data_IF_558395817802
#
_entry.id   IF_558395817802
#
_cell.length_a   1.000
_cell.length_b   1.000
_cell.length_c   1.000
_cell.angle_alpha   90.00
_cell.angle_beta   90.00
_cell.angle_gamma   90.00
#
_symmetry.space_group_name_H-M   'P 1'
#
loop_
_entity.id
_entity.type
_entity.pdbx_description
1 polymer ?
#
# COMPACT_ATOMS: atom_id res chain seq x y z
N UNK A 1 -8.53 27.92 20.28
CA UNK A 1 -7.73 27.20 20.92
C UNK A 1 -8.66 26.23 22.10
N UNK A 2 -9.51 26.39 22.28
CA UNK A 2 -10.54 25.92 23.96
C UNK A 2 -11.16 24.90 22.55
N UNK A 3 -11.91 25.06 21.67
CA UNK A 3 -12.45 24.18 21.12
C UNK A 3 -11.43 22.88 20.66
N UNK A 4 -10.18 23.23 20.43
CA UNK A 4 -9.54 22.55 19.72
C UNK A 4 -9.07 21.26 21.25
N UNK A 5 -8.65 21.96 22.30
CA UNK A 5 -8.56 21.42 23.58
C UNK A 5 -9.66 20.50 23.93
N UNK A 6 -11.42 20.93 24.06
CA UNK A 6 -11.74 19.67 24.41
C UNK A 6 -12.44 19.04 23.41
N UNK A 7 -12.11 19.08 22.50
CA UNK A 7 -12.15 18.29 21.32
C UNK A 7 -10.67 16.56 21.75
N UNK A 8 -9.90 17.51 21.92
CA UNK A 8 -8.39 16.46 22.28
C UNK A 8 -8.66 15.78 23.36
N UNK A 9 -9.65 15.86 25.02
CA UNK A 9 -10.08 15.47 26.00
C UNK A 9 -11.09 14.37 25.06
N UNK A 10 -11.88 14.59 24.85
CA UNK A 10 -12.97 13.84 24.46
C UNK A 10 -12.57 12.71 23.89
N UNK A 11 -11.29 12.76 23.15
CA UNK A 11 -10.52 11.66 22.15
C UNK A 11 -9.73 10.54 23.02
N UNK A 12 -9.55 11.12 24.28
CA UNK A 12 -8.30 10.82 24.99
C UNK A 12 -9.11 8.99 25.12
N UNK A 13 -7.65 8.16 25.63
CA UNK A 13 -7.74 6.89 25.57
C UNK A 13 -7.19 6.67 27.15
N UNK A 14 -6.90 8.11 27.73
CA UNK A 14 -5.23 8.25 29.04
C UNK A 14 -5.34 7.26 30.07
N UNK A 15 -6.84 6.90 30.49
CA UNK A 15 -7.13 6.12 31.71
C UNK A 15 -6.61 4.45 31.45
N UNK A 16 -6.15 4.24 30.21
CA UNK A 16 -6.42 2.98 29.47
C UNK A 16 -4.79 2.60 28.50
N UNK A 17 -3.93 3.86 28.81
CA UNK A 17 -2.68 3.50 28.22
C UNK A 17 -1.33 3.46 29.28
N UNK A 18 -0.33 2.23 28.75
CA UNK A 18 0.79 2.00 29.50
C UNK A 18 1.78 2.94 28.72
N UNK A 19 2.62 2.85 29.03
CA UNK A 19 3.62 3.51 28.55
C UNK A 19 5.31 3.38 29.42
N UNK A 20 5.81 2.99 28.82
CA UNK A 20 7.10 2.59 29.24
C UNK A 20 8.28 3.85 28.85
N UNK A 21 9.56 3.22 28.86
CA UNK A 21 10.39 4.08 28.09
C UNK A 21 10.61 3.70 26.91
N UNK A 22 10.37 2.62 26.42
CA UNK A 22 10.74 1.76 25.19
C UNK A 22 8.94 1.08 24.53
N UNK A 23 7.75 1.58 24.79
CA UNK A 23 6.80 1.22 24.28
C UNK A 23 5.65 1.85 25.18
N UNK A 24 4.43 1.96 23.90
CA UNK A 24 3.29 2.58 24.66
C UNK A 24 2.01 1.27 23.74
N UNK A 25 1.25 0.44 24.96
CA UNK A 25 0.22 -0.12 25.17
C UNK A 25 -1.13 0.15 24.84
N UNK A 26 -2.30 -0.08 24.65
CA UNK A 26 -3.37 0.12 24.31
C UNK A 26 -4.10 -1.50 24.48
N UNK A 27 -5.34 -1.89 24.77
CA UNK A 27 -5.83 -2.65 25.34
C UNK A 27 -6.55 -2.83 23.67
N UNK A 28 -6.54 -3.61 22.96
CA UNK A 28 -7.26 -3.34 21.54
C UNK A 28 -9.20 -3.42 21.76
N UNK A 29 -9.65 -3.96 22.74
CA UNK A 29 -10.95 -3.58 22.87
C UNK A 29 -11.28 -2.23 23.60
N UNK A 30 -10.47 -1.75 24.38
CA UNK A 30 -10.51 -0.48 24.29
C UNK A 30 -10.82 0.86 23.42
N UNK A 31 -9.69 0.30 22.42
CA UNK A 31 -9.38 0.66 21.50
C UNK A 31 -10.73 1.14 19.68
N UNK A 32 -11.53 -0.32 20.40
CA UNK A 32 -12.48 -0.70 19.53
C UNK A 32 -13.69 -0.50 19.72
N UNK A 33 -14.18 0.03 20.89
CA UNK A 33 -15.43 0.51 21.84
C UNK A 33 -15.19 1.59 21.67
N UNK A 34 -13.53 3.00 21.54
CA UNK A 34 -14.20 4.11 21.47
C UNK A 34 -13.84 4.55 20.08
N UNK A 35 -13.20 3.97 19.10
CA UNK A 35 -13.39 3.86 17.96
C UNK A 35 -14.65 4.12 17.67
N UNK A 36 -15.96 2.96 17.71
CA UNK A 36 -17.12 2.45 17.53
C UNK A 36 -17.95 3.81 18.01
N UNK A 37 -17.50 4.44 19.21
CA UNK A 37 -18.70 5.32 19.71
C UNK A 37 -18.19 6.49 18.85
N UNK A 38 -17.12 7.19 18.45
CA UNK A 38 -16.65 7.88 18.12
C UNK A 38 -17.06 8.13 16.70
N UNK A 39 -17.36 6.91 15.85
CA UNK A 39 -18.36 6.36 14.88
C UNK A 39 -19.62 6.73 14.45
N UNK A 40 -20.09 6.48 15.44
CA UNK A 40 -21.63 6.13 15.79
C UNK A 40 -21.93 7.96 15.96
N UNK A 41 -21.04 8.51 16.95
CA UNK A 41 -21.45 10.41 17.13
C UNK A 41 -21.39 10.82 16.38
N UNK A 42 -20.85 10.44 14.71
CA UNK A 42 -20.22 10.95 13.61
C UNK A 42 -21.37 10.78 12.21
N UNK A 43 -21.73 9.66 12.82
CA UNK A 43 -22.39 8.74 11.25
C UNK A 43 -24.17 8.33 11.98
N UNK A 44 -24.51 8.26 13.00
CA UNK A 44 -25.57 7.57 13.21
C UNK A 44 -26.67 8.39 14.59
N UNK A 45 -26.25 9.35 14.52
CA UNK A 45 -27.19 10.75 14.88
C UNK A 45 -28.63 10.57 15.09
N UNK A 46 -28.90 9.91 13.69
CA UNK A 46 -30.69 9.82 13.76
C UNK A 46 -30.67 8.50 13.21
N UNK A 47 -30.00 7.47 13.33
CA UNK A 47 -29.93 6.48 13.71
C UNK A 47 -30.87 5.49 14.96
N UNK A 48 -31.88 4.67 14.24
CA UNK A 48 -33.00 4.11 15.31
C UNK A 48 -31.97 2.78 16.70
N UNK A 49 -32.42 2.75 17.60
CA UNK A 49 -31.72 2.11 18.21
C UNK A 49 -31.54 0.33 17.84
N UNK A 50 -32.49 -0.44 17.33
CA UNK A 50 -32.93 -1.44 16.34
C UNK A 50 -31.61 -1.57 15.34
N UNK A 51 -31.17 -0.35 14.88
CA UNK A 51 -30.80 -0.62 13.69
C UNK A 51 -29.06 -1.04 14.10
N UNK A 52 -28.90 0.03 15.60
CA UNK A 52 -27.57 -0.24 16.24
C UNK A 52 -27.54 -1.55 16.53
N UNK A 53 -28.11 -2.17 17.08
CA UNK A 53 -28.12 -3.47 17.79
C UNK A 53 -27.18 -5.13 16.37
N UNK A 54 -27.40 -4.13 15.27
CA UNK A 54 -27.34 -5.49 13.91
C UNK A 54 -25.77 -4.97 13.38
N UNK A 55 -25.23 -4.00 13.66
CA UNK A 55 -24.21 -3.38 13.43
C UNK A 55 -22.86 -3.92 13.63
N UNK A 56 -22.57 -4.89 12.30
CA UNK A 56 -20.82 -5.10 12.24
C UNK A 56 -19.82 -4.55 11.75
N UNK A 57 -19.11 -4.26 12.28
CA UNK A 57 -18.12 -3.50 11.93
C UNK A 57 -16.90 -4.13 11.46
N UNK A 58 -16.22 -4.04 10.33
CA UNK A 58 -15.33 -4.52 9.61
C UNK A 58 -13.82 -3.82 9.70
N UNK A 59 -13.42 -4.82 10.55
CA UNK A 59 -11.69 -3.76 10.97
C UNK A 59 -10.81 -4.79 10.16
N UNK A 60 -9.66 -3.76 10.00
CA UNK A 60 -8.52 -4.39 9.21
C UNK A 60 -7.74 -3.82 9.99
N UNK A 61 -6.67 -5.23 10.52
CA UNK A 61 -5.80 -4.63 11.51
C UNK A 61 -4.11 -5.31 10.57
N UNK A 62 -3.05 -4.16 11.45
CA UNK A 62 -1.46 -4.62 10.68
C UNK A 62 -0.61 -3.98 11.35
N UNK A 63 0.64 -4.65 11.21
CA UNK A 63 1.91 -4.19 11.99
C UNK A 63 3.11 -3.88 11.09
N UNK A 64 3.69 -2.90 10.82
CA UNK A 64 4.60 -2.46 10.01
C UNK A 64 6.10 -2.20 10.84
N UNK A 65 7.23 -2.34 10.32
CA UNK A 65 8.57 -1.48 10.58
C UNK A 65 8.78 -0.74 9.82
N UNK A 66 9.33 0.38 10.35
CA UNK A 66 10.41 1.10 9.59
C UNK A 66 11.71 1.53 10.65
N UNK A 67 12.42 1.74 9.35
CA UNK A 67 14.03 2.15 10.00
C UNK A 67 14.01 3.52 9.66
N UNK A 68 15.59 3.80 10.09
CA UNK A 68 16.06 5.42 9.76
C UNK A 68 14.99 5.89 10.19
N UNK A 69 15.01 6.27 11.62
CA UNK A 69 14.48 7.04 13.09
C UNK A 69 15.93 7.82 13.79
N UNK A 70 15.57 8.79 13.64
CA UNK A 70 16.85 10.18 14.38
C UNK A 70 17.15 8.95 15.95
N UNK A 71 18.43 8.70 16.00
CA UNK A 71 18.91 8.14 17.73
C UNK A 71 19.02 9.28 18.13
N UNK A 72 18.31 9.53 19.16
CA UNK A 72 18.87 10.00 20.37
C UNK A 72 20.04 9.12 21.18
N UNK A 73 21.36 9.92 21.56
CA UNK A 73 22.44 9.21 21.62
C UNK A 73 22.50 8.91 23.00
N UNK A 74 21.61 7.26 23.08
CA UNK A 74 21.59 6.55 24.23
C UNK A 74 21.85 5.04 24.02
N UNK A 75 22.67 4.86 24.39
CA UNK A 75 23.34 2.96 24.10
C UNK A 75 22.12 2.03 24.65
N UNK A 76 21.53 0.89 23.74
CA UNK A 76 21.55 -0.63 23.69
C UNK A 76 21.02 -1.11 22.63
N UNK A 77 21.46 -2.27 23.41
CA UNK A 77 20.63 -3.97 22.29
C UNK A 77 19.44 -4.09 22.60
N UNK A 78 18.94 -4.47 21.04
CA UNK A 78 17.93 -4.94 20.62
C UNK A 78 17.53 -6.36 21.24
N UNK A 79 16.53 -6.27 21.87
CA UNK A 79 15.76 -8.00 22.47
C UNK A 79 14.85 -8.12 21.62
N UNK A 80 14.41 -9.23 20.76
CA UNK A 80 13.53 -9.38 19.94
C UNK A 80 12.93 -10.12 21.00
N UNK A 81 11.45 -9.91 21.35
CA UNK A 81 10.71 -10.84 22.23
C UNK A 81 9.83 -11.29 21.11
N UNK A 82 9.68 -12.90 21.24
CA UNK A 82 9.18 -13.34 20.09
C UNK A 82 7.75 -13.73 20.30
N UNK A 83 6.32 -13.17 19.53
CA UNK A 83 5.49 -13.45 19.99
C UNK A 83 4.35 -14.41 19.11
N UNK A 84 4.35 -15.37 19.59
CA UNK A 84 3.71 -16.75 19.35
C UNK A 84 2.21 -16.00 18.84
N UNK A 85 1.68 -16.59 17.87
CA UNK A 85 0.01 -15.80 17.27
C UNK A 85 -0.68 -17.30 17.49
N UNK A 86 -1.82 -17.62 18.21
CA UNK A 86 -3.38 -18.51 18.46
C UNK A 86 -3.98 -17.93 17.01
N UNK A 87 -3.91 -18.35 16.13
CA UNK A 87 -5.17 -17.77 15.00
C UNK A 87 -5.15 -19.52 14.55
N UNK A 88 -6.38 -19.89 14.70
CA UNK A 88 -6.72 -21.63 14.14
C UNK A 88 -6.55 -21.63 12.84
N UNK A 89 -6.78 -23.16 12.60
CA UNK A 89 -6.32 -23.96 11.41
C UNK A 89 -7.13 -23.55 10.50
N UNK A 90 -6.34 -23.54 8.91
CA UNK A 90 -7.22 -24.08 7.72
C UNK A 90 -7.22 -23.12 6.47
N UNK A 91 -6.65 -21.32 7.33
CA UNK A 91 -6.76 -20.22 6.56
C UNK A 91 -5.40 -19.90 5.86
N UNK A 92 -4.20 -20.76 6.31
CA UNK A 92 -2.56 -20.58 6.44
C UNK A 92 -2.17 -20.32 4.68
N UNK A 93 -2.34 -20.47 3.91
CA UNK A 93 -1.65 -20.34 2.47
C UNK A 93 -1.17 -18.60 1.71
N UNK A 94 -2.93 -17.82 1.89
CA UNK A 94 -2.80 -16.82 0.79
C UNK A 94 -2.55 -15.47 2.03
N UNK A 95 -1.27 -15.19 2.23
CA UNK A 95 -1.38 -13.89 2.49
C UNK A 95 -0.54 -12.94 1.46
N UNK A 96 -2.11 -12.55 1.18
CA UNK A 96 -1.84 -11.60 -0.16
C UNK A 96 -1.80 -10.18 0.53
N UNK A 97 -0.86 -9.94 1.58
CA UNK A 97 -0.82 -8.52 2.05
C UNK A 97 0.09 -7.17 1.52
N UNK A 98 0.48 -7.24 0.13
CA UNK A 98 1.19 -7.00 -0.19
C UNK A 98 0.92 -5.91 -1.82
N UNK A 99 -0.14 -5.36 -1.92
CA UNK A 99 -0.93 -4.74 -2.97
C UNK A 99 0.49 -3.55 -3.30
N UNK A 100 0.88 -2.98 -2.79
CA UNK A 100 2.04 -1.89 -2.62
C UNK A 100 3.59 -2.58 -3.06
N UNK A 101 4.00 -4.00 -2.20
CA UNK A 101 4.68 -4.56 -2.90
C UNK A 101 4.88 -5.30 -3.93
N UNK A 102 3.44 -5.71 -4.56
CA UNK A 102 2.81 -6.40 -5.56
C UNK A 102 3.67 -5.94 -6.87
N UNK A 103 3.16 -3.94 -6.87
CA UNK A 103 3.71 -3.56 -7.80
C UNK A 103 5.21 -3.10 -8.16
N UNK A 104 6.30 -3.26 -6.85
CA UNK A 104 7.13 -2.81 -6.89
C UNK A 104 8.26 -4.07 -6.96
N UNK A 105 7.49 -5.22 -6.87
CA UNK A 105 7.81 -6.53 -7.40
C UNK A 105 7.92 -6.61 -8.50
N UNK A 106 6.37 -6.40 -9.23
CA UNK A 106 6.18 -6.53 -10.82
C UNK A 106 7.20 -5.57 -11.70
N UNK A 107 7.53 -4.34 -11.47
CA UNK A 107 8.43 -3.33 -11.77
C UNK A 107 10.10 -3.74 -12.19
N UNK A 108 10.35 -3.97 -10.48
CA UNK A 108 11.81 -4.62 -10.82
C UNK A 108 11.57 -6.37 -11.91
N UNK A 109 10.40 -7.18 -11.54
CA UNK A 109 10.50 -8.23 -12.52
C UNK A 109 10.98 -7.89 -13.79
N UNK A 110 9.77 -6.69 -14.21
CA UNK A 110 10.37 -6.49 -15.81
C UNK A 110 11.74 -6.02 -15.76
N UNK A 111 12.53 -5.23 -15.22
CA UNK A 111 13.69 -4.68 -15.13
C UNK A 111 14.72 -5.78 -15.48
N UNK A 112 14.06 -7.36 -14.65
CA UNK A 112 14.93 -8.06 -14.85
C UNK A 112 14.79 -9.03 -16.00
N UNK A 113 13.70 -9.21 -16.81
CA UNK A 113 13.74 -9.52 -17.56
C UNK A 113 14.24 -8.86 -18.55
N UNK A 114 14.51 -7.50 -18.77
CA UNK A 114 15.09 -6.45 -19.64
C UNK A 114 16.69 -6.70 -19.83
N UNK A 115 17.10 -6.72 -18.77
CA UNK A 115 18.54 -6.92 -18.31
C UNK A 115 19.44 -8.18 -19.05
N UNK A 116 18.03 -9.24 -19.20
CA UNK A 116 18.43 -10.59 -19.30
C UNK A 116 17.84 -10.75 -20.95
N UNK A 117 17.89 -10.42 -21.96
CA UNK A 117 17.19 -10.68 -22.86
C UNK A 117 18.28 -10.71 -23.80
N UNK A 118 19.17 -10.23 -23.49
CA UNK A 118 20.61 -11.12 -24.75
C UNK A 118 20.84 -12.43 -24.37
N UNK A 119 21.14 -12.92 -22.87
CA UNK A 119 22.01 -13.45 -22.55
C UNK A 119 20.39 -15.33 -22.15
N UNK A 120 19.51 -14.59 -22.07
CA UNK A 120 18.21 -15.77 -21.82
C UNK A 120 18.40 -16.55 -20.67
N UNK A 121 18.52 -16.00 -19.75
CA UNK A 121 19.09 -17.17 -18.42
C UNK A 121 18.55 -16.46 -17.28
N UNK A 122 18.35 -16.92 -16.46
CA UNK A 122 17.57 -16.37 -15.16
C UNK A 122 18.97 -16.06 -14.39
N UNK A 123 19.31 -17.30 -14.35
CA UNK A 123 20.01 -17.56 -13.15
C UNK A 123 21.50 -16.99 -13.71
N UNK A 124 22.38 -15.92 -13.23
CA UNK A 124 23.83 -15.67 -14.00
C UNK A 124 24.96 -15.65 -13.67
N UNK A 125 25.45 -16.46 -14.23
CA UNK A 125 26.69 -17.04 -13.72
C UNK A 125 27.75 -15.76 -14.16
N UNK A 126 29.32 -16.44 -13.47
CA UNK A 126 30.52 -15.10 -13.57
C UNK A 126 30.44 -14.74 -15.60
N UNK A 127 30.70 -15.80 -16.30
CA UNK A 127 31.00 -15.47 -17.46
C UNK A 127 30.32 -14.85 -18.22
N UNK A 128 28.44 -14.84 -18.23
CA UNK A 128 27.48 -13.88 -18.31
C UNK A 128 27.29 -12.56 -17.71
N UNK A 129 28.10 -12.37 -16.38
CA UNK A 129 28.16 -11.06 -15.93
C UNK A 129 28.39 -9.87 -16.39
N UNK A 130 29.47 -10.24 -17.42
CA UNK A 130 29.72 -8.64 -18.35
C UNK A 130 28.56 -8.11 -19.31
N UNK A 131 27.72 -9.68 -20.30
CA UNK A 131 26.97 -9.33 -20.70
C UNK A 131 25.46 -8.41 -19.95
N UNK A 132 25.59 -9.02 -19.00
CA UNK A 132 24.55 -8.41 -17.92
C UNK A 132 24.52 -7.19 -17.53
N UNK A 133 25.71 -6.73 -17.13
CA UNK A 133 25.82 -5.46 -16.68
C UNK A 133 26.06 -4.30 -17.84
N UNK A 134 26.26 -4.57 -19.18
CA UNK A 134 26.50 -3.71 -19.99
C UNK A 134 24.71 -3.69 -20.48
N UNK A 135 23.95 -4.59 -20.65
CA UNK A 135 22.75 -4.69 -20.93
C UNK A 135 21.78 -3.55 -20.03
N UNK A 136 22.06 -4.03 -18.55
CA UNK A 136 21.63 -3.49 -17.98
C UNK A 136 21.88 -1.39 -17.70
N UNK A 137 23.25 -1.02 -18.16
CA UNK A 137 23.66 0.15 -18.13
C UNK A 137 22.80 0.78 -18.99
N UNK A 138 22.68 -0.51 -20.57
CA UNK A 138 21.75 0.15 -21.96
C UNK A 138 20.12 0.67 -21.03
N UNK A 139 19.86 -0.09 -20.94
CA UNK A 139 18.14 -0.37 -20.27
C UNK A 139 17.89 1.06 -19.18
N UNK A 140 18.81 1.17 -17.93
CA UNK A 140 18.70 2.35 -17.27
C UNK A 140 18.57 3.59 -17.99
N UNK A 141 20.07 3.19 -19.11
CA UNK A 141 20.07 4.90 -19.67
C UNK A 141 18.52 5.21 -20.81
N UNK A 142 17.86 4.14 -21.35
CA UNK A 142 16.55 4.25 -21.74
C UNK A 142 15.71 5.14 -21.06
N UNK A 143 15.52 4.17 -19.78
CA UNK A 143 14.51 4.66 -18.83
C UNK A 143 14.56 5.64 -18.66
N UNK A 144 16.01 6.30 -18.18
CA UNK A 144 15.98 7.48 -18.18
C UNK A 144 16.00 8.63 -18.57
N UNK A 145 16.00 8.24 -19.83
CA UNK A 145 15.86 9.28 -21.33
C UNK A 145 14.40 9.63 -21.33
N UNK A 146 13.66 8.54 -21.14
CA UNK A 146 12.26 8.18 -21.49
C UNK A 146 10.97 8.81 -20.47
N UNK A 147 12.12 8.46 -18.83
CA UNK A 147 10.47 8.63 -18.06
C UNK A 147 11.54 9.84 -17.29
N UNK A 148 12.80 10.52 -17.48
CA UNK A 148 13.20 11.20 -16.30
C UNK A 148 13.91 10.17 -14.92
N UNK A 149 13.83 9.32 -14.60
CA UNK A 149 14.20 8.34 -13.67
C UNK A 149 15.13 7.56 -13.82
N UNK A 150 15.85 7.55 -12.60
CA UNK A 150 16.66 6.67 -11.96
C UNK A 150 16.64 5.74 -11.70
N UNK A 151 16.44 4.14 -11.82
CA UNK A 151 16.14 2.75 -11.63
C UNK A 151 17.69 1.87 -10.97
N UNK A 152 17.32 1.02 -10.33
CA UNK A 152 18.24 -0.32 -9.60
C UNK A 152 19.56 0.84 -8.51
N UNK A 153 19.25 1.63 -8.26
CA UNK A 153 20.39 2.35 -7.51
C UNK A 153 20.44 1.94 -6.47
N UNK A 154 21.25 1.37 -5.46
CA UNK A 154 21.21 0.99 -4.28
C UNK A 154 21.57 2.94 -3.61
N UNK A 155 21.21 3.08 -2.67
CA UNK A 155 21.04 4.58 -1.56
C UNK A 155 21.56 3.93 -0.13
N UNK A 156 22.39 4.42 0.35
CA UNK A 156 22.89 4.00 1.37
C UNK A 156 22.21 4.67 2.76
N UNK A 157 21.62 3.97 3.17
CA UNK A 157 20.37 3.54 4.49
C UNK A 157 19.53 4.17 4.33
N UNK A 158 18.77 3.86 2.41
CA UNK A 158 17.60 3.94 2.79
C UNK A 158 16.97 2.91 1.41
N UNK A 159 17.49 1.37 0.80
CA UNK A 159 16.98 0.95 0.27
C UNK A 159 17.90 0.67 -1.69
N UNK A 160 17.00 0.99 -2.67
CA UNK A 160 16.61 0.64 -3.92
C UNK A 160 16.52 1.85 -4.03
N UNK A 161 16.55 2.97 -5.35
CA UNK A 161 15.91 3.57 -6.06
C UNK A 161 14.08 2.95 -6.31
N UNK A 162 14.00 1.99 -6.35
CA UNK A 162 12.93 1.75 -6.87
C UNK A 162 11.78 1.65 -6.13
N UNK A 163 10.99 2.54 -5.86
CA UNK A 163 9.95 3.05 -4.58
C UNK A 163 8.72 3.03 -5.91
N UNK A 164 7.40 2.57 -4.97
CA UNK A 164 6.11 2.60 -5.25
C UNK A 164 5.94 3.47 -6.06
N UNK A 165 6.35 4.84 -6.10
CA UNK A 165 5.96 6.27 -7.15
C UNK A 165 6.73 6.10 -8.36
N UNK A 166 7.95 5.48 -8.09
CA UNK A 166 8.87 5.12 -9.63
C UNK A 166 7.68 3.80 -10.30
N UNK A 167 7.72 3.06 -9.89
CA UNK A 167 6.96 1.82 -10.44
C UNK A 167 5.31 2.41 -10.87
N UNK A 168 4.85 3.04 -10.50
CA UNK A 168 3.84 3.77 -10.56
C UNK A 168 4.13 5.08 -11.90
N UNK A 169 4.52 5.87 -11.51
CA UNK A 169 5.26 6.36 -12.99
C UNK A 169 5.38 5.63 -14.19
N UNK A 170 6.24 4.54 -14.09
CA UNK A 170 6.31 3.71 -15.13
C UNK A 170 5.04 3.07 -15.54
N UNK A 171 3.97 2.64 -14.82
CA UNK A 171 2.93 1.78 -15.10
C UNK A 171 1.62 2.99 -15.57
N UNK A 172 1.83 4.33 -15.47
CA UNK A 172 1.04 5.48 -15.91
C UNK A 172 1.05 5.22 -17.47
N UNK A 173 1.81 4.67 -18.21
CA UNK A 173 2.02 4.96 -19.62
C UNK A 173 3.24 2.77 -19.81
N UNK A 174 2.39 2.02 -19.27
CA UNK A 174 2.93 0.97 -20.01
C UNK A 174 3.82 0.62 -21.27
N UNK A 175 2.49 0.74 -22.54
CA UNK A 175 3.70 1.25 -23.86
C UNK A 175 4.65 1.26 -23.81
N UNK A 176 4.69 2.94 -23.37
CA UNK A 176 5.99 3.59 -23.36
C UNK A 176 7.30 2.62 -22.45
N UNK A 177 6.63 2.48 -21.78
CA UNK A 177 7.67 1.61 -20.38
C UNK A 177 8.32 0.25 -21.37
N UNK A 178 7.19 -0.62 -21.64
CA UNK A 178 7.84 -2.15 -22.48
C UNK A 178 8.44 -1.42 -23.67
N UNK A 179 8.43 -0.70 -25.06
CA UNK A 179 9.58 -0.10 -25.08
C UNK A 179 10.74 0.63 -24.79
N UNK A 180 11.11 1.22 -23.95
CA UNK A 180 11.91 1.33 -22.98
C UNK A 180 13.24 -0.22 -22.64
N UNK A 181 12.35 -0.45 -22.53
CA UNK A 181 12.54 -2.27 -22.06
C UNK A 181 12.63 -3.25 -22.94
N UNK A 182 12.30 -3.12 -24.09
CA UNK A 182 12.50 -4.16 -25.14
C UNK A 182 12.31 -5.11 -25.20
N UNK A 183 10.61 -5.48 -24.31
CA UNK A 183 9.81 -5.90 -24.10
C UNK A 183 8.26 -6.42 -24.32
N UNK A 184 7.97 -7.35 -24.20
CA UNK A 184 6.53 -7.69 -25.20
C UNK A 184 5.54 -6.44 -24.59
N UNK A 185 4.99 -5.51 -25.49
CA UNK A 185 3.93 -4.64 -24.90
C UNK A 185 3.05 -4.88 -23.98
N UNK A 186 1.78 -5.81 -25.05
CA UNK A 186 1.01 -6.13 -24.37
C UNK A 186 1.04 -7.32 -22.99
N UNK A 187 2.23 -7.82 -22.49
CA UNK A 187 2.62 -8.66 -21.33
C UNK A 187 2.52 -7.59 -20.21
N UNK A 188 3.11 -5.86 -20.66
CA UNK A 188 3.67 -4.74 -19.73
C UNK A 188 2.21 -4.49 -19.56
N UNK A 189 1.16 -4.03 -20.33
CA UNK A 189 -0.20 -3.53 -20.02
C UNK A 189 -0.94 -4.52 -19.95
N UNK A 190 -0.75 -5.63 -20.44
CA UNK A 190 -1.61 -6.54 -18.67
C UNK A 190 -1.17 -6.74 -17.61
N UNK A 191 -0.57 -6.43 -17.46
CA UNK A 191 0.72 -6.83 -15.98
C UNK A 191 -0.12 -5.26 -15.27
N UNK A 192 -0.06 -4.20 -15.74
CA UNK A 192 -0.08 -2.83 -15.37
C UNK A 192 -1.96 -2.48 -14.67
N UNK A 193 -2.05 -3.25 -16.09
CA UNK A 193 -4.12 -3.65 -16.07
C UNK A 193 -4.78 -4.02 -14.89
N UNK A 194 -3.84 -5.27 -14.26
CA UNK A 194 -4.03 -6.08 -13.49
C UNK A 194 -4.01 -5.48 -12.25
N UNK A 195 -2.35 -5.31 -12.00
CA UNK A 195 -2.56 -4.97 -10.72
C UNK A 195 -3.29 -3.16 -10.67
N UNK A 196 -4.01 -2.66 -11.26
CA UNK A 196 -4.48 -1.12 -11.08
C UNK A 196 -6.12 -1.73 -10.97
N UNK A 197 -6.33 -3.11 -11.53
CA UNK A 197 -7.99 -4.11 -10.95
C UNK A 197 -7.64 -4.26 -9.62
N UNK A 198 -6.53 -4.59 -8.87
CA UNK A 198 -6.78 -5.46 -7.86
C UNK A 198 -6.57 -4.43 -6.96
N UNK A 199 -6.64 -2.85 -7.12
CA UNK A 199 -6.04 -1.33 -6.22
C UNK A 199 -6.95 -0.84 -6.52
N UNK A 200 -8.21 -0.85 -7.42
CA UNK A 200 -9.62 -0.47 -7.86
C UNK A 200 -10.69 -0.56 -5.88
N UNK A 201 -11.33 0.32 -6.21
CA UNK A 201 -12.18 0.60 -4.67
C UNK A 201 -13.31 0.08 -5.22
N UNK A 202 -13.65 -0.96 -6.20
CA UNK A 202 -14.35 -0.87 -7.03
C UNK A 202 -14.72 -2.59 -7.35
N UNK A 203 -16.20 -3.10 -7.17
CA UNK A 203 -16.24 -4.59 -6.80
C UNK A 203 -16.01 -5.15 -8.40
N UNK A 204 -15.13 -5.88 -8.44
CA UNK A 204 -14.88 -7.10 -9.90
C UNK A 204 -15.67 -7.90 -10.14
N UNK A 205 -16.08 -8.22 -11.25
CA UNK A 205 -16.16 -9.35 -11.67
C UNK A 205 -15.20 -10.09 -11.74
N UNK A 206 -14.87 -10.65 -10.71
CA UNK A 206 -13.34 -12.14 -10.52
C UNK A 206 -13.52 -12.52 -11.89
N UNK A 207 -14.42 -13.57 -12.13
CA UNK A 207 -14.40 -14.55 -13.28
C UNK A 207 -13.71 -14.11 -14.81
N UNK A 208 -13.68 -12.63 -14.73
CA UNK A 208 -13.47 -12.44 -16.06
C UNK A 208 -11.85 -11.80 -15.49
N UNK A 209 -11.57 -11.62 -14.57
CA UNK A 209 -10.32 -11.03 -14.08
C UNK A 209 -9.56 -12.19 -14.25
N UNK A 210 -10.19 -13.00 -13.10
CA UNK A 210 -8.91 -14.30 -13.28
C UNK A 210 -9.02 -15.58 -15.03
N UNK A 211 -10.03 -15.39 -16.10
CA UNK A 211 -9.70 -15.81 -16.97
C UNK A 211 -8.66 -14.73 -17.39
N UNK A 212 -8.38 -13.07 -17.45
CA UNK A 212 -7.46 -12.35 -18.40
C UNK A 212 -6.13 -12.58 -17.53
N UNK A 213 -5.98 -12.56 -16.08
CA UNK A 213 -4.76 -13.20 -15.37
C UNK A 213 -4.15 -14.50 -15.99
N UNK A 214 -5.02 -15.92 -16.22
CA UNK A 214 -4.55 -16.96 -16.71
C UNK A 214 -4.15 -16.72 -18.10
N UNK A 215 -4.23 -15.60 -18.62
CA UNK A 215 -3.93 -15.57 -20.20
C UNK A 215 -2.66 -14.55 -20.78
N UNK A 216 -2.29 -13.56 -19.54
CA UNK A 216 -1.54 -12.92 -19.00
C UNK A 216 -0.36 -13.82 -18.85
N UNK A 217 -1.12 -14.81 -17.65
CA UNK A 217 -0.07 -15.79 -17.27
C UNK A 217 0.78 -16.99 -18.46
N UNK A 218 -0.08 -17.53 -19.39
CA UNK A 218 0.45 -17.97 -20.51
C UNK A 218 1.41 -17.47 -21.52
N UNK A 219 0.98 -16.17 -21.84
CA UNK A 219 2.29 -15.05 -22.62
C UNK A 219 2.93 -14.86 -21.80
N UNK A 220 3.15 -14.95 -20.53
CA UNK A 220 4.33 -14.72 -20.09
C UNK A 220 5.64 -15.86 -20.19
N UNK A 221 5.29 -16.97 -20.06
CA UNK A 221 6.24 -18.47 -20.32
C UNK A 221 6.24 -18.74 -21.48
N UNK A 222 4.99 -18.17 -22.49
CA UNK A 222 4.88 -18.67 -24.23
C UNK A 222 6.45 -17.41 -24.58
N UNK A 223 6.53 -16.22 -24.25
CA UNK A 223 7.68 -15.34 -24.21
C UNK A 223 8.87 -15.69 -23.73
N UNK A 224 8.67 -15.73 -22.34
CA UNK A 224 9.64 -15.44 -21.21
C UNK A 224 10.34 -17.24 -21.03
N UNK A 225 10.10 -18.27 -21.59
CA UNK A 225 10.39 -19.63 -21.22
C UNK A 225 11.57 -19.55 -20.55
N UNK A 226 12.34 -18.91 -20.43
CA UNK A 226 13.84 -18.61 -19.82
C UNK A 226 13.37 -18.49 -18.18
N UNK A 227 12.19 -17.25 -18.08
CA UNK A 227 12.62 -16.05 -17.29
C UNK A 227 11.51 -16.98 -16.07
N UNK A 228 11.89 -17.10 -14.67
CA UNK A 228 11.40 -17.33 -13.71
C UNK A 228 10.33 -16.04 -12.74
N UNK A 229 8.70 -16.30 -12.80
CA UNK A 229 8.14 -15.51 -12.49
C UNK A 229 7.98 -15.75 -11.02
N UNK A 230 8.30 -14.20 -10.09
CA UNK A 230 8.47 -13.87 -9.12
C UNK A 230 7.25 -14.68 -8.43
N UNK A 231 7.55 -14.69 -6.71
CA UNK A 231 6.65 -15.38 -6.31
C UNK A 231 5.34 -14.11 -6.21
N UNK A 232 5.92 -12.99 -5.67
CA UNK A 232 4.83 -12.00 -5.16
C UNK A 232 4.46 -11.67 -6.79
N UNK A 233 4.78 -12.04 -8.03
CA UNK A 233 4.18 -11.64 -9.18
C UNK A 233 3.23 -12.33 -9.82
N UNK A 234 4.11 -13.82 -9.33
CA UNK A 234 2.63 -15.35 -9.47
C UNK A 234 0.98 -15.30 -9.03
N UNK A 235 1.57 -14.82 -7.31
CA UNK A 235 0.31 -14.39 -6.68
C UNK A 235 -0.84 -14.08 -7.26
N UNK A 236 -0.89 -12.81 -7.55
CA UNK A 236 -1.71 -11.85 -8.28
C UNK A 236 -2.48 -13.00 -9.41
N UNK A 237 -1.26 -12.92 -10.41
CA UNK A 237 -1.59 -13.90 -11.73
C UNK A 237 -2.53 -15.24 -11.31
N UNK A 238 -2.02 -15.64 -10.61
CA UNK A 238 -2.70 -17.44 -10.23
C UNK A 238 -3.95 -17.25 -9.19
N UNK A 239 -3.86 -17.20 -8.21
CA UNK A 239 -4.78 -16.90 -7.04
C UNK A 239 -4.94 -15.22 -6.23
N UNK A 240 -4.49 -14.46 -7.13
CA UNK A 240 -5.14 -12.86 -7.03
C UNK A 240 -6.77 -13.10 -6.91
N UNK A 241 -7.58 -13.63 -8.00
CA UNK A 241 -9.19 -13.89 -7.60
C UNK A 241 -9.37 -14.79 -7.07
N UNK A 242 -8.64 -15.90 -6.69
CA UNK A 242 -9.60 -16.82 -5.53
C UNK A 242 -8.92 -16.30 -4.16
N UNK A 243 -8.48 -15.47 -3.75
CA UNK A 243 -7.87 -14.37 -2.90
C UNK A 243 -8.85 -13.21 -2.47
N UNK A 244 -9.08 -12.75 -3.90
CA UNK A 244 -10.12 -11.97 -3.69
C UNK A 244 -11.33 -12.12 -3.09
N UNK A 245 -11.99 -13.28 -3.61
CA UNK A 245 -13.18 -13.38 -3.39
C UNK A 245 -13.56 -13.89 -2.04
N UNK A 246 -12.15 -14.36 -0.98
CA UNK A 246 -12.60 -14.14 0.10
C UNK A 246 -13.19 -12.98 1.05
N UNK A 247 -12.20 -11.65 0.58
CA UNK A 247 -13.12 -10.68 1.33
C UNK A 247 -14.17 -9.64 0.69
N UNK A 248 -15.03 -9.64 1.95
CA UNK A 248 -16.39 -9.11 1.64
C UNK A 248 -16.38 -8.06 1.43
N UNK A 249 -15.18 -7.43 0.51
CA UNK A 249 -14.60 -5.58 0.24
C UNK A 249 -14.01 -5.83 -0.92
N UNK A 250 -13.80 -4.68 -1.56
CA UNK A 250 -12.38 -4.74 -2.91
C UNK A 250 -11.01 -5.09 -1.90
N UNK A 251 -10.58 -5.85 -2.89
CA UNK A 251 -9.49 -5.89 -1.90
C UNK A 251 -8.64 -4.47 -1.64
N UNK A 252 -8.27 -3.48 -2.13
CA UNK A 252 -7.86 -2.17 -1.76
C UNK A 252 -7.98 -1.36 -0.72
N UNK A 253 -9.46 -2.11 0.22
CA UNK A 253 -9.72 -1.70 1.37
C UNK A 253 -8.64 -2.41 2.56
N UNK A 254 -8.40 -3.47 1.96
CA UNK A 254 -7.10 -4.36 2.95
C UNK A 254 -5.64 -3.98 2.87
N UNK A 255 -5.05 -2.97 2.23
CA UNK A 255 -3.71 -2.85 1.65
C UNK A 255 -3.25 -1.91 2.87
N UNK A 256 -1.58 -2.38 2.57
CA UNK A 256 -1.10 -1.70 3.78
C UNK A 256 -0.30 -0.81 3.44
N UNK A 257 -0.48 0.11 2.36
CA UNK A 257 0.04 1.50 1.86
C UNK A 257 -0.49 2.74 3.13
N UNK A 258 -1.38 2.56 3.19
CA UNK A 258 -2.04 3.78 4.56
C UNK A 258 -1.42 3.12 5.66
N UNK A 259 -0.92 1.93 6.44
CA UNK A 259 0.10 1.38 7.38
C UNK A 259 1.56 2.17 7.20
N UNK A 260 1.77 2.19 5.93
CA UNK A 260 3.58 2.58 5.49
C UNK A 260 3.15 3.97 5.67
N UNK A 261 2.30 4.44 5.07
CA UNK A 261 1.91 6.15 4.90
C UNK A 261 2.09 6.91 6.34
N UNK A 262 1.80 6.27 7.41
CA UNK A 262 1.54 6.68 8.67
C UNK A 262 3.16 6.81 9.77
N UNK A 263 3.86 6.06 9.14
CA UNK A 263 5.73 6.19 9.49
C UNK A 263 5.80 7.28 9.30
N UNK A 264 5.68 8.07 8.38
CA UNK A 264 5.88 9.59 7.77
C UNK A 264 5.67 10.79 8.98
N UNK A 265 4.05 10.37 9.36
CA UNK A 265 3.64 11.20 10.57
C UNK A 265 4.21 10.89 11.81
N UNK A 266 4.53 9.66 12.21
CA UNK A 266 5.44 9.80 13.65
C UNK A 266 6.27 9.97 13.25
N UNK A 267 7.42 10.03 12.18
CA UNK A 267 8.63 10.89 12.03
C UNK A 267 8.38 12.11 12.63
N UNK A 268 7.55 12.69 12.08
CA UNK A 268 7.43 14.52 11.76
C UNK A 268 7.11 14.64 13.30
N UNK A 269 5.94 13.78 13.60
CA UNK A 269 5.56 13.75 15.02
C UNK A 269 6.70 13.96 16.76
N UNK A 270 7.12 13.20 15.94
CA UNK A 270 8.72 12.67 17.03
C UNK A 270 9.41 14.08 17.02
N UNK A 271 9.67 14.93 15.91
CA UNK A 271 10.67 15.78 15.74
C UNK A 271 10.04 17.16 16.33
N UNK A 272 9.36 17.51 15.65
CA UNK A 272 8.06 19.02 15.53
C UNK A 272 7.08 18.85 16.93
N UNK A 273 6.32 17.84 17.73
CA UNK A 273 5.43 17.75 18.00
C UNK A 273 5.77 17.21 19.74
N UNK A 274 6.39 16.05 19.73
CA UNK A 274 6.92 15.45 20.90
C UNK A 274 7.38 15.81 22.01
N UNK A 275 7.48 15.74 23.07
CA UNK A 275 7.84 16.62 24.72
C UNK A 275 9.72 16.18 24.48
N UNK A 276 10.48 16.75 24.70
CA UNK A 276 11.96 16.24 24.64
C UNK A 276 12.57 16.20 26.14
N UNK A 277 11.87 15.85 26.71
CA UNK A 277 12.29 16.15 28.39
C UNK A 277 12.33 13.95 28.71
N UNK A 278 11.55 13.55 28.19
CA UNK A 278 11.48 11.80 28.16
C UNK A 278 11.63 10.99 27.24
N UNK A 279 12.09 9.93 27.17
CA UNK A 279 11.60 9.23 26.30
C UNK A 279 10.35 8.42 26.06
N UNK A 280 10.15 8.29 27.48
CA UNK A 280 8.65 7.61 27.52
C UNK A 280 7.73 8.71 27.21
N UNK A 281 7.64 9.91 27.78
CA UNK A 281 6.98 11.48 27.42
C UNK A 281 6.74 11.67 25.54
N UNK A 282 7.83 11.68 25.18
CA UNK A 282 8.38 11.84 23.99
C UNK A 282 7.09 10.34 23.02
N UNK A 283 6.99 9.10 23.56
CA UNK A 283 6.61 7.87 23.05
C UNK A 283 4.82 7.83 22.78
N UNK A 284 4.65 8.39 24.40
CA UNK A 284 3.35 8.88 24.65
C UNK A 284 2.55 9.95 23.77
N UNK A 285 3.49 11.44 23.42
CA UNK A 285 3.06 12.17 22.58
C UNK A 285 2.82 11.89 21.04
N UNK A 286 3.76 11.10 20.64
CA UNK A 286 3.41 10.57 19.39
C UNK A 286 2.28 9.79 19.29
N UNK A 287 2.07 8.35 20.82
CA UNK A 287 0.63 8.12 20.28
C UNK A 287 -0.66 8.87 20.76
N UNK A 288 -0.85 9.57 21.14
CA UNK A 288 -1.97 10.32 21.34
C UNK A 288 -1.75 11.16 20.27
N UNK A 289 -1.26 11.47 19.65
CA UNK A 289 -1.51 12.25 18.30
C UNK A 289 -1.72 11.84 17.08
N UNK A 290 -1.14 10.02 17.67
CA UNK A 290 -1.65 9.27 16.44
C UNK A 290 -3.26 9.55 16.59
N UNK A 291 -3.30 8.95 17.85
CA UNK A 291 -4.93 8.49 18.05
C UNK A 291 -5.91 9.71 17.74
N UNK A 292 -5.23 11.14 17.89
CA UNK A 292 -6.37 12.44 18.00
C UNK A 292 -6.06 12.37 16.05
N UNK A 293 -5.50 12.45 14.89
CA UNK A 293 -5.28 12.00 13.71
C UNK A 293 -5.99 11.16 13.08
N UNK A 294 -6.14 10.18 13.81
CA UNK A 294 -7.21 8.96 13.03
C UNK A 294 -8.57 8.85 14.04
N UNK A 295 -8.93 9.84 14.84
CA UNK A 295 -10.13 9.92 15.32
C UNK A 295 -11.34 9.88 14.18
N UNK A 296 -11.97 9.04 13.83
CA UNK A 296 -13.37 9.03 12.98
C UNK A 296 -13.92 10.54 12.94
N UNK A 297 -14.57 10.85 14.40
CA UNK A 297 -15.18 12.25 13.89
C UNK A 297 -14.47 13.12 13.76
N UNK A 298 -13.28 13.20 14.28
CA UNK A 298 -12.26 14.34 13.89
C UNK A 298 -11.98 14.49 12.20
N UNK A 299 -11.44 13.34 11.88
CA UNK A 299 -11.35 13.24 10.27
C UNK A 299 -12.83 13.56 9.69
N UNK A 300 -13.69 12.61 9.84
CA UNK A 300 -14.83 12.94 8.96
C UNK A 300 -15.25 14.30 8.48
N UNK A 301 -14.94 14.87 9.95
CA UNK A 301 -15.39 16.77 9.76
C UNK A 301 -14.40 17.77 9.41
N UNK A 302 -13.08 16.77 8.27
CA UNK A 302 -12.22 17.42 7.53
C UNK A 302 -12.26 16.88 6.17
N UNK A 303 -13.27 15.99 5.75
CA UNK A 303 -12.95 15.02 4.79
C UNK A 303 -13.20 15.42 3.14
N UNK A 304 -14.01 16.96 3.36
CA UNK A 304 -14.00 18.06 2.05
C UNK A 304 -12.55 18.36 1.86
N UNK A 305 -11.53 18.80 2.82
CA UNK A 305 -10.39 19.48 2.94
C UNK A 305 -9.33 18.54 2.30
N UNK A 306 -9.95 17.05 2.44
CA UNK A 306 -8.63 16.11 2.23
C UNK A 306 -8.90 15.17 0.74
N UNK A 307 -10.22 15.60 0.41
CA UNK A 307 -10.97 15.01 -0.92
C UNK A 307 -10.21 15.84 -2.46
N UNK A 308 -9.70 14.88 -3.16
CA UNK A 308 -9.29 15.75 -4.28
C UNK A 308 -10.53 15.93 -5.24
N UNK A 309 -10.20 16.65 -6.26
CA UNK A 309 -11.19 16.96 -7.24
C UNK A 309 -11.70 14.83 -7.66
N UNK A 310 -10.52 14.76 -8.17
CA UNK A 310 -10.22 12.81 -8.59
C UNK A 310 -10.98 11.88 -7.85
N UNK A 311 -11.29 11.80 -6.49
CA UNK A 311 -12.05 11.41 -5.80
C UNK A 311 -13.98 11.47 -6.14
N UNK A 312 -14.34 13.18 -6.45
CA UNK A 312 -15.55 12.89 -6.70
C UNK A 312 -16.00 12.07 -7.98
N UNK A 313 -14.92 12.34 -9.15
CA UNK A 313 -15.28 11.88 -10.26
C UNK A 313 -15.46 10.45 -10.62
N UNK A 314 -15.10 9.73 -9.52
CA UNK A 314 -15.08 8.17 -9.37
C UNK A 314 -15.60 7.78 -8.84
N UNK A 315 -17.05 8.23 -8.21
CA UNK A 315 -18.08 7.76 -7.72
C UNK A 315 -19.30 7.58 -9.10
N UNK A 316 -19.22 7.88 -10.31
CA UNK A 316 -19.88 7.47 -11.33
C UNK A 316 -19.25 6.78 -12.62
N UNK A 317 -18.61 6.19 -12.56
CA UNK A 317 -17.84 5.10 -13.90
C UNK A 317 -18.57 3.52 -13.72
N UNK A 318 -19.85 3.44 -14.13
CA UNK A 318 -20.88 2.14 -14.86
C UNK A 318 -19.38 2.52 -16.01
N UNK A 319 -18.83 1.30 -16.15
CA UNK A 319 -18.64 0.59 -17.56
C UNK A 319 -19.34 0.31 -18.61
N UNK A 320 -19.96 1.28 -19.42
CA UNK A 320 -20.16 0.80 -20.32
C UNK A 320 -19.59 1.00 -21.30
N UNK A 321 -19.90 -0.12 -22.25
CA UNK A 321 -18.98 -0.93 -23.28
C UNK A 321 -18.67 0.36 -24.73
N UNK A 322 -18.07 0.72 -25.31
CA UNK A 322 -17.48 1.45 -26.49
C UNK A 322 -15.84 1.71 -26.43
N UNK A 323 -15.79 1.61 -27.83
CA UNK A 323 -14.30 1.28 -28.40
C UNK A 323 -13.55 2.64 -28.42
N UNK A 324 -12.41 2.72 -28.39
CA UNK A 324 -11.52 4.20 -28.64
C UNK A 324 -11.75 5.35 -29.17
N UNK A 325 -11.34 6.28 -29.01
CA UNK A 325 -10.92 7.48 -29.40
C UNK A 325 -10.03 8.66 -28.78
N UNK A 326 -8.79 8.78 -29.25
CA UNK A 326 -7.95 9.89 -28.43
C UNK A 326 -8.08 11.30 -28.43
N UNK A 327 -7.93 11.70 -27.38
CA UNK A 327 -7.18 13.51 -27.15
C UNK A 327 -6.62 13.32 -25.97
N UNK A 328 -5.30 14.58 -26.57
CA UNK A 328 -4.64 15.00 -25.68
C UNK A 328 -5.34 16.10 -24.26
N UNK A 329 -4.78 16.22 -22.96
CA UNK A 329 -3.79 17.15 -22.44
C UNK A 329 -3.81 16.64 -21.12
N UNK A 330 -2.83 17.61 -20.22
CA UNK A 330 -2.12 17.59 -19.20
C UNK A 330 -2.76 17.00 -17.58
N UNK A 331 -1.70 17.54 -16.79
CA UNK A 331 -1.51 17.17 -15.66
C UNK A 331 -2.77 16.90 -14.32
N UNK A 332 -2.23 15.96 -13.70
CA UNK A 332 -2.22 15.70 -12.16
C UNK A 332 -1.45 14.01 -11.70
N UNK A 333 -1.10 14.24 -10.69
CA UNK A 333 -0.87 13.03 -10.00
C UNK A 333 -1.28 13.29 -8.68
N UNK A 334 -1.86 12.75 -8.13
CA UNK A 334 -1.62 12.69 -6.02
C UNK A 334 -2.57 11.61 -5.56
N UNK A 335 -1.57 10.65 -5.19
CA UNK A 335 -2.36 9.65 -4.21
C UNK A 335 -2.84 10.52 -2.93
N UNK A 336 -4.16 10.15 -2.38
CA UNK A 336 -4.45 10.08 -0.98
C UNK A 336 -5.56 9.17 -0.39
N UNK A 337 -4.76 8.47 0.41
CA UNK A 337 -5.54 7.22 1.15
C UNK A 337 -6.41 7.93 2.01
N UNK A 338 -7.62 7.43 2.01
CA UNK A 338 -9.00 7.67 2.91
C UNK A 338 -9.27 6.40 4.07
N UNK A 339 -8.55 5.88 4.72
CA UNK A 339 -8.81 4.90 5.75
C UNK A 339 -10.17 5.22 6.73
N UNK A 340 -11.44 5.17 5.99
CA UNK A 340 -12.29 5.04 7.07
C UNK A 340 -13.07 5.28 6.32
N UNK A 341 -13.53 3.90 5.16
CA UNK A 341 -15.10 3.58 4.36
C UNK A 341 -15.92 2.84 5.56
N UNK A 342 -16.67 3.19 6.14
CA UNK A 342 -17.88 2.21 5.94
C UNK A 342 -18.94 2.42 5.75
N UNK A 343 -18.90 1.42 4.64
CA UNK A 343 -20.02 1.07 3.74
C UNK A 343 -20.82 -0.25 4.39
N UNK A 344 -21.69 0.08 5.36
CA UNK A 344 -22.78 -0.70 5.57
C UNK A 344 -23.72 -1.20 4.65
N UNK A 345 -24.09 -2.25 5.13
CA UNK A 345 -24.84 -3.22 4.39
C UNK A 345 -25.86 -3.81 4.96
#
# INVERSE_FOLDING_TARGET
MQVQEKAADDCSLSDHISSTEVEVMISLQQMLNKTSERLCESVALEWNENVLDNLNLLITLGFDSSSGHMFEYHYWKQSFLQMSYLFTDNAQVWKFKRLLHVEIKAFEYLLHIAYRLTIKVWDVIASLKGAFESQKMAVQKEIFKNFGIRVDQVLQGHGTTNTGNLARKCFQDPTKFAQSLGINTNLVANIALILELFKCKKMLKLDKLEQFCRETYALHYNIYDWARLSPTLHKPLRHGCEIARLFPLPMAYFAEDALESSHKYYRRNMILHARKNSRANRILDVYKRAIYLNDPKISLSKIDQRMTIEDIEDQDIYIEDSPYEESDDDNASFSLALNCFVRMY
#
